data_IF_527749520665
#
_entry.id   IF_527749520665
#
_cell.length_a   1.000
_cell.length_b   1.000
_cell.length_c   1.000
_cell.angle_alpha   90.00
_cell.angle_beta   90.00
_cell.angle_gamma   90.00
#
_symmetry.space_group_name_H-M   'P 1'
#
loop_
_entity.id
_entity.type
_entity.pdbx_description
1 polymer ?
#
# COMPACT_ATOMS: atom_id res chain seq x y z
N UNK A 1 -11.47 3.03 -4.10
CA UNK A 1 -10.87 3.73 -6.11
C UNK A 1 -11.14 4.93 -6.14
N UNK A 2 -12.08 6.00 -5.85
CA UNK A 2 -12.38 7.12 -6.67
C UNK A 2 -11.60 7.95 -6.37
N UNK A 3 -10.46 7.70 -5.19
CA UNK A 3 -9.59 8.97 -4.51
C UNK A 3 -7.78 8.37 -5.06
N UNK A 4 -8.39 7.52 -6.01
CA UNK A 4 -7.07 7.52 -6.65
C UNK A 4 -6.78 7.70 -7.71
N UNK A 5 -5.62 8.24 -8.56
CA UNK A 5 -5.50 9.50 -9.81
C UNK A 5 -5.95 7.95 -11.12
N UNK A 6 -6.49 8.04 -12.05
CA UNK A 6 -6.16 6.61 -13.39
C UNK A 6 -5.19 6.08 -13.43
N UNK A 7 -4.01 6.59 -13.10
CA UNK A 7 -2.59 6.22 -13.23
C UNK A 7 -1.78 6.11 -12.16
N UNK A 8 -2.70 5.84 -10.93
CA UNK A 8 -2.43 5.43 -9.63
C UNK A 8 -1.27 4.76 -9.75
N UNK A 9 0.21 5.12 -8.18
CA UNK A 9 1.31 3.83 -8.42
C UNK A 9 1.34 3.70 -6.92
N UNK A 10 1.47 2.23 -6.92
CA UNK A 10 2.49 2.08 -5.21
C UNK A 10 3.46 1.13 -5.70
N UNK A 11 4.21 1.75 -4.54
CA UNK A 11 5.98 1.21 -4.84
C UNK A 11 5.74 0.33 -3.47
N UNK A 12 5.96 -1.07 -3.72
CA UNK A 12 5.88 -1.85 -2.77
C UNK A 12 6.83 -1.55 -1.31
N UNK A 13 6.65 -1.84 -0.22
CA UNK A 13 7.48 -1.62 0.66
C UNK A 13 8.28 -2.64 1.10
N UNK A 14 8.07 -3.91 0.58
CA UNK A 14 8.24 -4.82 0.92
C UNK A 14 9.96 -5.26 -0.04
N UNK A 15 9.89 -5.09 -1.51
CA UNK A 15 10.61 -5.12 -2.25
C UNK A 15 11.44 -4.03 -2.71
N UNK A 16 10.92 -3.29 -2.68
CA UNK A 16 11.07 -1.05 -2.95
C UNK A 16 11.77 -1.10 -4.48
N UNK A 17 11.09 -2.14 -5.11
CA UNK A 17 11.39 -2.10 -6.79
C UNK A 17 10.16 -2.44 -7.66
N UNK A 18 9.05 -3.46 -7.00
CA UNK A 18 7.78 -3.67 -7.52
C UNK A 18 6.74 -2.39 -7.06
N UNK A 19 6.56 -2.02 -8.43
CA UNK A 19 5.40 -0.58 -8.99
C UNK A 19 4.23 -1.36 -9.46
N UNK A 20 2.93 -1.43 -8.34
CA UNK A 20 1.83 -1.53 -9.27
C UNK A 20 1.08 -0.35 -9.49
N UNK A 21 0.68 -0.26 -10.84
CA UNK A 21 0.13 0.39 -11.39
C UNK A 21 -1.48 0.72 -11.82
N UNK A 22 -2.30 2.02 -12.09
CA UNK A 22 -3.72 2.19 -12.29
C UNK A 22 -4.48 1.24 -11.34
N UNK A 23 -5.88 1.87 -11.23
CA UNK A 23 -7.05 1.76 -10.30
C UNK A 23 -7.14 -0.03 -10.16
N UNK A 24 -7.02 -0.70 -11.36
CA UNK A 24 -7.11 -2.04 -11.37
C UNK A 24 -6.23 -2.82 -10.49
N UNK A 25 -4.67 -2.78 -10.83
CA UNK A 25 -3.70 -3.65 -9.76
C UNK A 25 -3.98 -3.11 -8.15
N UNK A 26 -4.18 -1.91 -8.39
CA UNK A 26 -4.17 -1.56 -7.04
C UNK A 26 -5.84 -1.83 -6.39
N UNK A 27 -6.49 -1.99 -6.91
CA UNK A 27 -7.65 -2.65 -6.40
C UNK A 27 -7.30 -3.71 -5.93
N UNK A 28 -6.88 -4.81 -6.84
CA UNK A 28 -6.10 -6.37 -6.68
C UNK A 28 -5.34 -6.02 -5.43
N UNK A 29 -4.51 -5.37 -5.10
CA UNK A 29 -3.39 -5.10 -3.93
C UNK A 29 -4.12 -4.57 -2.66
N UNK A 30 -4.61 -3.77 -2.89
CA UNK A 30 -5.51 -2.91 -1.69
C UNK A 30 -6.34 -3.81 -0.76
N UNK A 31 -7.16 -4.89 -2.06
CA UNK A 31 -8.15 -5.59 -1.23
C UNK A 31 -7.55 -6.53 -0.80
N UNK A 32 -6.22 -7.12 -1.15
CA UNK A 32 -5.61 -8.46 -0.54
C UNK A 32 -4.58 -7.96 0.68
N UNK A 33 -4.00 -6.76 0.59
CA UNK A 33 -3.82 -6.15 2.08
C UNK A 33 -4.62 -5.75 3.09
N UNK A 34 -5.59 -4.88 2.86
CA UNK A 34 -6.66 -4.55 3.58
C UNK A 34 -7.09 -5.89 4.39
N UNK A 35 -7.90 -6.75 3.40
CA UNK A 35 -8.28 -8.03 3.95
C UNK A 35 -7.49 -8.78 4.82
N UNK A 36 -6.06 -8.61 4.95
CA UNK A 36 -5.48 -9.06 6.33
C UNK A 36 -5.13 -8.40 7.43
N UNK A 37 -5.49 -7.11 7.29
CA UNK A 37 -5.66 -5.99 8.31
C UNK A 37 -7.34 -6.11 9.54
N UNK A 38 -6.61 -5.89 10.91
CA UNK A 38 -7.47 -5.95 11.71
C UNK A 38 -7.21 -4.78 12.38
N UNK A 39 -8.31 -3.69 12.67
CA UNK A 39 -8.15 -2.45 14.09
C UNK A 39 -7.08 -1.38 13.61
N UNK A 40 -7.09 -1.14 12.13
CA UNK A 40 -6.91 -0.30 11.53
C UNK A 40 -7.39 0.96 11.73
N UNK A 41 -5.95 2.09 12.45
CA UNK A 41 -6.38 3.43 12.92
C UNK A 41 -5.58 4.40 11.94
N UNK A 42 -6.35 5.37 11.73
CA UNK A 42 -5.23 6.68 10.88
C UNK A 42 -5.25 7.49 12.20
N UNK A 43 -3.85 7.81 12.51
CA UNK A 43 -3.96 8.43 13.72
C UNK A 43 -3.49 9.81 13.20
N UNK A 44 -2.86 10.16 12.09
CA UNK A 44 -2.45 11.83 11.95
C UNK A 44 -2.33 11.90 10.42
N UNK A 45 -2.54 12.75 9.66
CA UNK A 45 -2.08 13.28 8.31
C UNK A 45 -1.22 14.52 8.02
N UNK A 46 0.01 14.65 7.93
CA UNK A 46 0.61 15.64 8.13
C UNK A 46 0.90 16.14 6.76
N UNK A 47 1.27 17.81 6.53
CA UNK A 47 1.52 18.21 5.44
C UNK A 47 0.33 18.79 4.42
N UNK A 48 0.49 20.09 3.89
CA UNK A 48 -0.33 20.90 3.35
C UNK A 48 -0.78 20.80 2.13
N UNK A 49 0.84 20.69 1.82
CA UNK A 49 0.99 20.56 -0.12
C UNK A 49 0.41 18.92 -1.03
N UNK A 50 0.96 18.63 -1.89
CA UNK A 50 1.23 17.99 -2.76
C UNK A 50 1.58 16.92 -2.30
N UNK A 51 2.56 16.87 -1.68
CA UNK A 51 3.04 15.46 -0.80
C UNK A 51 2.35 15.44 0.67
N UNK A 52 1.88 14.31 1.31
CA UNK A 52 1.29 14.44 2.34
C UNK A 52 1.49 12.64 2.81
N UNK A 53 1.81 12.62 4.38
CA UNK A 53 1.82 11.37 4.74
C UNK A 53 0.79 11.01 5.97
N UNK A 54 0.26 9.90 5.92
CA UNK A 54 -0.79 9.46 6.72
C UNK A 54 0.21 8.41 7.90
N UNK A 55 -0.18 8.59 8.99
CA UNK A 55 0.40 7.83 9.67
C UNK A 55 -0.79 6.88 10.29
N UNK A 56 -0.42 5.41 10.78
CA UNK A 56 -1.65 4.26 10.53
C UNK A 56 -0.81 3.66 11.87
N UNK A 57 -1.93 2.58 12.31
CA UNK A 57 -1.79 1.38 13.14
C UNK A 57 -2.82 0.51 12.76
N UNK A 58 -1.96 -0.62 12.59
CA UNK A 58 -3.13 -2.19 12.56
C UNK A 58 -2.27 -3.28 13.23
N UNK A 59 -3.14 -4.25 13.25
CA UNK A 59 -3.00 -5.50 13.07
C UNK A 59 -2.83 -6.27 12.65
N UNK A 60 -2.36 -7.42 12.00
CA UNK A 60 -1.78 -8.67 11.17
C UNK A 60 -1.25 -9.57 12.24
N UNK A 61 -2.05 -10.97 11.91
CA UNK A 61 -1.86 -11.65 12.61
C UNK A 61 -1.18 -11.66 14.49
N UNK A 62 -1.91 -11.53 14.83
CA UNK A 62 -2.00 -10.67 16.11
C UNK A 62 -0.98 -10.21 16.50
N UNK A 63 0.37 -9.57 15.71
CA UNK A 63 1.26 -8.55 15.32
C UNK A 63 0.53 -7.08 15.12
N UNK A 64 1.30 -6.16 15.73
CA UNK A 64 0.94 -4.64 15.92
C UNK A 64 2.04 -3.91 14.54
N UNK A 65 1.52 -3.80 13.80
CA UNK A 65 2.10 -3.22 12.48
C UNK A 65 1.80 -1.76 12.54
N UNK A 66 2.05 -1.00 12.26
CA UNK A 66 2.57 0.49 12.40
C UNK A 66 3.42 1.08 10.17
N UNK A 67 2.38 2.01 9.73
CA UNK A 67 2.88 2.99 8.67
C UNK A 67 3.42 3.93 8.44
N UNK A 68 4.12 4.42 7.89
CA UNK A 68 3.83 6.34 8.03
C UNK A 68 3.85 6.17 5.74
N UNK A 69 2.51 5.90 5.73
CA UNK A 69 2.07 6.67 4.09
C UNK A 69 2.33 7.50 3.37
N UNK A 70 3.66 7.31 2.80
CA UNK A 70 3.72 9.28 2.10
C UNK A 70 3.07 8.63 0.66
N UNK A 71 2.32 9.81 0.65
CA UNK A 71 1.50 9.92 -0.85
C UNK A 71 1.44 11.19 -1.56
N UNK A 72 1.52 10.84 -2.74
CA UNK A 72 1.24 12.41 -3.47
C UNK A 72 0.33 12.42 -4.45
N UNK A 73 -0.12 13.82 -4.18
CA UNK A 73 -1.75 14.01 -4.81
C UNK A 73 -1.27 14.39 -6.43
N UNK A 74 -2.26 14.25 -7.15
CA UNK A 74 -2.46 15.27 -8.93
C UNK A 74 -2.91 16.38 -8.26
N UNK A 75 -3.19 17.35 -10.07
CA UNK A 75 -3.41 18.63 -9.57
C UNK A 75 -5.50 19.14 -9.62
N UNK A 76 -5.90 17.21 -9.13
CA UNK A 76 -7.17 17.48 -8.99
C UNK A 76 -7.68 16.91 -7.73
N UNK A 77 -6.74 16.59 -7.07
CA UNK A 77 -6.59 16.66 -5.59
C UNK A 77 -6.40 14.83 -5.47
N UNK A 78 -6.49 13.99 -6.59
CA UNK A 78 -6.81 12.43 -6.74
C UNK A 78 -5.05 11.86 -6.24
N UNK A 79 -4.89 10.76 -5.31
CA UNK A 79 -3.75 10.00 -4.89
C UNK A 79 -2.93 9.39 -6.14
N UNK A 80 -2.04 9.96 -6.86
CA UNK A 80 -0.94 9.67 -8.01
C UNK A 80 -0.20 8.56 -7.35
N UNK A 81 0.49 8.57 -6.26
CA UNK A 81 1.65 8.36 -6.13
C UNK A 81 1.37 6.98 -4.05
N UNK A 82 1.52 6.66 -4.49
CA UNK A 82 1.63 5.39 -2.66
C UNK A 82 2.97 4.50 -2.28
N UNK A 83 3.46 5.34 -1.21
CA UNK A 83 4.74 4.81 -0.45
C UNK A 83 5.07 4.26 0.86
N UNK A 84 4.35 3.46 1.33
CA UNK A 84 4.20 2.66 2.41
C UNK A 84 5.83 2.36 3.00
N UNK A 85 5.83 2.69 4.57
CA UNK A 85 6.88 2.74 5.05
C UNK A 85 6.53 2.21 6.58
N UNK A 86 6.68 0.51 6.38
CA UNK A 86 6.05 -0.03 7.15
C UNK A 86 6.47 -0.55 8.42
N UNK A 87 6.89 -0.85 9.81
CA UNK A 87 7.31 -1.19 10.78
C UNK A 87 6.24 -2.14 11.93
N UNK A 88 7.16 -2.71 12.86
CA UNK A 88 7.98 -3.15 13.11
C UNK A 88 8.77 -4.20 11.66
N UNK A 89 9.89 -4.81 11.87
CA UNK A 89 10.57 -5.61 11.04
C UNK A 89 9.74 -7.09 10.56
N UNK A 90 9.12 -7.35 11.87
CA UNK A 90 8.71 -8.98 12.30
C UNK A 90 7.17 -8.80 11.69
N UNK A 91 6.55 -8.04 11.81
CA UNK A 91 5.24 -7.84 11.13
C UNK A 91 5.29 -7.48 9.98
N UNK A 92 5.83 -6.98 9.47
CA UNK A 92 6.28 -6.67 7.85
C UNK A 92 6.74 -8.05 7.11
N UNK A 93 7.49 -9.31 7.71
CA UNK A 93 7.57 -10.59 7.14
C UNK A 93 6.28 -11.14 7.63
N UNK A 94 5.64 -10.86 8.49
CA UNK A 94 4.41 -12.05 8.59
C UNK A 94 3.61 -11.42 7.43
N UNK A 95 3.42 -10.04 7.42
CA UNK A 95 2.66 -9.33 6.06
C UNK A 95 2.78 -9.92 4.79
N UNK A 96 4.48 -9.72 4.38
CA UNK A 96 4.59 -10.30 3.26
C UNK A 96 4.17 -11.64 2.87
N UNK A 97 4.42 -12.96 3.79
CA UNK A 97 4.02 -14.31 4.10
C UNK A 97 2.34 -14.46 4.05
N UNK A 98 1.56 -13.61 4.12
CA UNK A 98 0.34 -13.40 4.05
C UNK A 98 -0.08 -12.92 3.02
N UNK A 99 0.56 -11.74 2.60
CA UNK A 99 0.23 -10.96 1.02
C UNK A 99 0.89 -11.97 0.23
N UNK A 100 1.68 -12.44 -0.14
CA UNK A 100 2.09 -13.69 -0.85
C UNK A 100 1.31 -14.22 -2.02
N UNK A 101 0.38 -15.43 -1.05
CA UNK A 101 -0.24 -16.14 -1.59
C UNK A 101 -1.61 -15.68 -2.40
N UNK A 102 -2.09 -14.81 -2.21
CA UNK A 102 -3.10 -13.50 -2.25
C UNK A 102 -2.68 -13.52 -3.53
N UNK A 103 -1.24 -12.67 -3.22
CA UNK A 103 -0.88 -12.51 -5.02
C UNK A 103 -0.43 -12.85 -6.11
N UNK A 104 -0.25 -14.00 -5.44
CA UNK A 104 0.22 -15.32 -6.00
C UNK A 104 -0.96 -15.83 -7.04
N UNK A 105 -2.50 -16.00 -6.56
CA UNK A 105 -3.78 -16.04 -7.33
C UNK A 105 -3.85 -14.93 -8.68
N UNK A 106 -2.98 -14.11 -8.38
CA UNK A 106 -3.82 -12.98 -9.68
C UNK A 106 -1.76 -12.71 -10.26
N UNK A 107 -1.39 -13.96 -11.19
CA UNK A 107 0.19 -13.43 -11.28
C UNK A 107 -0.06 -12.48 -12.74
N UNK A 108 -1.02 -12.09 -13.30
CA UNK A 108 -0.63 -10.88 -14.18
C UNK A 108 -0.37 -9.55 -13.51
N UNK A 109 -1.16 -9.45 -12.46
CA UNK A 109 -1.05 -8.16 -11.32
C UNK A 109 0.83 -8.41 -11.19
N UNK A 110 1.05 -9.40 -10.33
CA UNK A 110 2.63 -10.02 -10.06
C UNK A 110 3.63 -9.34 -10.75
N UNK A 111 3.06 -9.99 -12.10
CA UNK A 111 4.39 -9.94 -13.38
C UNK A 111 4.13 -8.09 -13.95
N UNK A 112 3.15 -7.62 -14.20
CA UNK A 112 3.21 -6.41 -14.33
C UNK A 112 3.99 -5.16 -13.13
N UNK A 113 4.22 -5.93 -11.68
CA UNK A 113 4.70 -4.96 -11.15
C UNK A 113 6.30 -5.01 -10.53
N UNK A 114 6.51 -6.71 -11.56
CA UNK A 114 8.13 -6.53 -11.65
C UNK A 114 8.44 -6.01 -13.00
N UNK A 115 7.99 -5.60 -13.93
CA UNK A 115 8.20 -4.80 -14.96
C UNK A 115 8.47 -4.07 -15.12
N UNK A 116 9.52 -3.08 -14.72
CA UNK A 116 9.89 -1.91 -14.86
C UNK A 116 9.42 -0.68 -15.72
#
# INVERSE_FOLDING_TARGET
MAALAPDAELISPLSGRMVFRGRDDLRVLLTAVYAGMRNLEWENVIGDGRTRVAVSRGRIAGLTITDALVFELDDAGLIRRLRPHLRPWLAVTVFALLLGPRLAAHPGVARRALRR
#
